data_IF_170594588558
#
_entry.id   IF_170594588558
#
_cell.length_a   1.000
_cell.length_b   1.000
_cell.length_c   1.000
_cell.angle_alpha   90.00
_cell.angle_beta   90.00
_cell.angle_gamma   90.00
#
_symmetry.space_group_name_H-M   'P 1'
#
loop_
_entity.id
_entity.type
_entity.pdbx_description
1 polymer ?
#
# COMPACT_ATOMS: atom_id res chain seq x y z
N UNK A 1 -30.48 26.34 -6.10
CA UNK A 1 -29.36 26.74 -6.37
C UNK A 1 -29.06 25.20 -7.42
N UNK A 2 -28.18 25.90 -8.82
CA UNK A 2 -28.04 25.02 -9.73
C UNK A 2 -26.48 25.10 -9.62
N UNK A 3 -26.23 23.82 -9.67
CA UNK A 3 -24.97 23.27 -9.60
C UNK A 3 -24.19 23.49 -11.13
N UNK A 4 -23.22 23.74 -10.87
CA UNK A 4 -22.04 24.64 -11.28
C UNK A 4 -21.55 23.85 -12.34
N UNK A 5 -22.12 22.81 -13.79
CA UNK A 5 -21.03 21.75 -14.25
C UNK A 5 -19.72 22.27 -14.61
N UNK A 6 -19.23 21.61 -13.92
CA UNK A 6 -17.43 21.73 -14.00
C UNK A 6 -17.43 21.52 -15.52
N UNK A 7 -16.82 22.34 -16.20
CA UNK A 7 -16.80 22.23 -17.65
C UNK A 7 -15.39 21.38 -17.96
N UNK A 8 -14.96 20.28 -17.54
CA UNK A 8 -13.77 19.43 -17.72
C UNK A 8 -13.75 19.79 -19.80
N UNK A 9 -12.56 20.87 -19.76
CA UNK A 9 -11.96 21.02 -20.75
C UNK A 9 -11.55 19.86 -21.29
N UNK A 10 -12.24 19.21 -22.48
CA UNK A 10 -12.15 17.68 -22.83
C UNK A 10 -10.38 17.48 -24.07
N UNK A 11 -9.45 17.24 -22.94
CA UNK A 11 -8.48 17.45 -24.14
C UNK A 11 -8.24 16.30 -24.54
N UNK A 12 -9.35 15.40 -24.60
CA UNK A 12 -9.15 14.66 -25.69
C UNK A 12 -9.47 14.79 -27.60
N UNK A 13 -8.45 13.88 -28.26
CA UNK A 13 -8.84 14.69 -29.46
C UNK A 13 -10.06 13.63 -30.03
N UNK A 14 -10.94 14.48 -30.88
CA UNK A 14 -11.75 14.16 -31.72
C UNK A 14 -12.07 12.16 -31.88
N UNK A 15 -10.91 11.92 -32.19
CA UNK A 15 -11.26 10.10 -32.77
C UNK A 15 -10.95 9.61 -31.90
N UNK A 16 -10.67 10.06 -30.24
CA UNK A 16 -11.04 9.22 -28.72
C UNK A 16 -12.76 9.16 -28.46
N UNK A 17 -13.36 7.90 -28.46
CA UNK A 17 -14.48 7.69 -28.25
C UNK A 17 -14.25 6.37 -27.17
N UNK A 18 -13.81 6.98 -26.15
CA UNK A 18 -13.84 5.48 -25.38
C UNK A 18 -14.87 4.59 -24.83
N UNK A 19 -16.14 5.16 -25.06
CA UNK A 19 -17.46 4.41 -24.98
C UNK A 19 -17.84 3.52 -26.04
N UNK A 20 -17.18 3.43 -27.46
CA UNK A 20 -17.07 2.81 -28.14
C UNK A 20 -16.09 2.25 -27.98
N UNK A 21 -14.60 2.19 -27.39
CA UNK A 21 -13.62 0.92 -27.68
C UNK A 21 -14.28 0.05 -26.92
N UNK A 22 -14.45 -1.03 -27.57
CA UNK A 22 -14.55 -2.57 -27.26
C UNK A 22 -13.37 -2.94 -26.24
N UNK A 23 -13.98 -3.46 -25.04
CA UNK A 23 -13.12 -3.85 -23.99
C UNK A 23 -11.98 -3.02 -23.15
N UNK A 24 -12.65 -1.44 -23.22
CA UNK A 24 -12.61 -0.39 -22.34
C UNK A 24 -13.16 -0.49 -21.14
N UNK A 25 -12.19 -0.96 -20.04
CA UNK A 25 -12.77 -0.84 -18.48
C UNK A 25 -12.40 0.06 -17.92
N UNK A 26 -13.36 1.00 -17.16
CA UNK A 26 -12.71 1.91 -16.56
C UNK A 26 -12.69 1.50 -15.03
N UNK A 27 -11.28 1.80 -15.15
CA UNK A 27 -10.02 0.98 -13.32
C UNK A 27 -10.47 -0.55 -13.61
N UNK A 28 -9.76 -0.83 -14.47
CA UNK A 28 -9.06 -2.50 -14.95
C UNK A 28 -8.21 -2.54 -13.60
N UNK A 29 -7.32 -1.78 -12.82
CA UNK A 29 -6.48 -1.75 -12.37
C UNK A 29 -6.34 -0.67 -10.69
N UNK A 30 -7.50 -0.47 -10.99
CA UNK A 30 -7.74 0.59 -9.70
C UNK A 30 -7.42 -0.16 -8.16
N UNK A 31 -7.68 -1.53 -7.93
CA UNK A 31 -7.51 -2.22 -6.82
C UNK A 31 -6.62 -2.66 -6.98
N UNK A 32 -5.95 -2.83 -8.03
CA UNK A 32 -4.33 -3.19 -7.89
C UNK A 32 -3.31 -2.47 -7.34
N UNK A 33 -3.83 -0.90 -8.14
CA UNK A 33 -3.13 0.45 -7.64
C UNK A 33 -3.70 0.36 -5.71
N UNK A 34 -4.72 0.86 -5.80
CA UNK A 34 -5.15 1.43 -4.60
C UNK A 34 -4.44 -0.32 -3.03
N UNK A 35 -4.46 -1.09 -3.71
CA UNK A 35 -3.43 -2.29 -2.66
C UNK A 35 -2.15 -1.66 -2.32
N UNK A 36 -1.64 -0.69 -3.17
CA UNK A 36 -0.36 0.33 -2.50
C UNK A 36 0.94 -0.99 -2.50
N UNK A 37 1.68 -0.44 -3.39
CA UNK A 37 2.93 -1.13 -3.11
C UNK A 37 3.50 -0.01 -2.32
N UNK A 38 3.65 -0.38 -1.11
CA UNK A 38 4.15 0.94 0.34
C UNK A 38 5.62 0.87 -0.22
N UNK A 39 5.60 0.96 -0.72
CA UNK A 39 7.44 1.58 -1.12
C UNK A 39 8.04 2.48 -0.09
N UNK A 40 8.97 1.80 0.58
CA UNK A 40 9.87 2.11 2.04
C UNK A 40 11.34 2.77 1.13
N UNK A 41 11.65 3.92 1.49
CA UNK A 41 12.90 4.18 1.11
C UNK A 41 13.60 3.35 2.29
N UNK A 42 14.66 3.13 1.63
CA UNK A 42 15.93 2.47 2.46
C UNK A 42 17.09 3.36 2.89
N UNK A 43 17.42 3.72 4.26
CA UNK A 43 19.17 4.27 4.18
C UNK A 43 19.91 3.56 3.10
N UNK A 44 21.05 4.92 2.76
CA UNK A 44 21.79 4.37 1.64
C UNK A 44 22.85 3.10 1.60
N UNK A 45 23.07 3.05 3.08
CA UNK A 45 24.01 2.25 3.46
C UNK A 45 23.66 0.85 3.65
N UNK A 46 22.26 0.60 3.55
CA UNK A 46 21.08 -0.83 3.53
C UNK A 46 21.43 -1.11 2.22
N UNK A 47 20.90 0.17 1.36
CA UNK A 47 20.85 -0.15 -0.19
C UNK A 47 21.72 -0.35 -0.77
N UNK A 48 23.07 0.08 -0.28
CA UNK A 48 24.27 -0.50 -0.69
C UNK A 48 24.36 -2.24 -0.85
N UNK A 49 24.14 -2.21 0.29
CA UNK A 49 23.73 -3.98 0.56
C UNK A 49 22.99 -4.48 -0.08
N UNK A 50 22.11 -4.40 -0.28
CA UNK A 50 20.79 -5.61 -0.59
C UNK A 50 20.50 -4.67 -2.08
N UNK A 51 20.68 -5.53 -2.93
CA UNK A 51 20.84 -5.60 -4.48
C UNK A 51 19.28 -5.24 -5.32
N UNK A 52 18.61 -5.75 -4.64
CA UNK A 52 16.87 -5.52 -5.07
C UNK A 52 16.05 -5.65 -3.80
N UNK A 53 14.84 -5.59 -4.19
CA UNK A 53 13.54 -5.55 -2.88
C UNK A 53 13.42 -7.26 -3.04
N UNK A 54 13.55 -7.92 -3.38
CA UNK A 54 13.65 -9.54 -3.16
C UNK A 54 14.48 -9.64 -2.39
N UNK A 55 15.82 -9.69 -2.48
CA UNK A 55 16.65 -9.70 -1.41
C UNK A 55 16.84 -8.93 -0.11
N UNK A 56 16.34 -8.34 0.12
CA UNK A 56 15.34 -7.75 1.19
C UNK A 56 14.28 -8.35 2.14
N UNK A 57 13.35 -8.51 0.91
CA UNK A 57 11.91 -9.45 1.86
C UNK A 57 12.78 -10.33 2.57
N UNK A 58 12.89 -11.27 1.58
CA UNK A 58 14.24 -12.55 1.95
C UNK A 58 14.37 -12.51 3.14
N UNK A 59 15.18 -11.52 3.05
CA UNK A 59 16.13 -11.18 4.69
C UNK A 59 15.21 -11.08 5.93
N UNK A 60 13.95 -10.29 5.70
CA UNK A 60 13.74 -9.82 6.65
C UNK A 60 12.33 -11.15 6.98
N UNK A 61 11.89 -11.56 5.99
CA UNK A 61 11.12 -13.01 6.53
C UNK A 61 12.09 -14.09 6.77
N UNK A 62 13.09 -14.03 6.94
CA UNK A 62 14.18 -15.07 7.80
C UNK A 62 14.46 -14.26 9.08
N UNK A 63 14.18 -13.19 9.20
CA UNK A 63 14.43 -12.25 10.87
C UNK A 63 13.60 -12.76 11.51
N UNK A 64 11.86 -12.54 10.76
CA UNK A 64 10.57 -12.57 11.24
C UNK A 64 10.46 -13.80 11.64
N UNK A 65 11.06 -14.93 11.00
CA UNK A 65 10.93 -16.65 11.33
C UNK A 65 11.60 -16.21 12.86
N UNK A 66 13.16 -15.88 12.79
CA UNK A 66 13.70 -16.54 13.77
C UNK A 66 13.22 -16.29 15.09
N UNK A 67 13.06 -14.67 15.00
CA UNK A 67 12.29 -13.75 16.14
C UNK A 67 11.04 -14.73 16.69
N UNK A 68 10.69 -15.28 15.92
CA UNK A 68 8.95 -15.94 15.76
C UNK A 68 9.31 -17.18 16.75
N UNK A 69 10.84 -17.78 16.72
CA UNK A 69 10.95 -18.83 17.98
C UNK A 69 11.60 -18.44 19.37
N UNK A 70 11.63 -16.70 19.20
CA UNK A 70 12.13 -16.19 20.55
C UNK A 70 10.68 -16.74 21.81
N UNK A 71 11.09 -16.85 23.10
CA UNK A 71 10.32 -16.79 23.94
C UNK A 71 9.57 -15.22 23.78
N UNK A 72 8.04 -15.61 23.48
CA UNK A 72 7.81 -14.07 23.52
C UNK A 72 7.37 -13.78 25.02
N UNK A 73 7.98 -12.58 25.51
CA UNK A 73 8.11 -11.95 27.03
C UNK A 73 6.48 -11.64 27.08
N UNK A 74 5.86 -12.12 28.33
CA UNK A 74 4.39 -11.92 28.58
C UNK A 74 4.23 -10.50 28.30
N UNK A 75 3.67 -9.97 27.51
CA UNK A 75 2.90 -8.44 27.62
C UNK A 75 2.35 -8.28 29.12
N UNK A 76 3.15 -7.41 30.03
CA UNK A 76 2.39 -6.73 31.40
C UNK A 76 1.12 -6.29 30.57
N UNK A 77 0.01 -6.84 30.46
CA UNK A 77 -1.57 -6.62 30.87
C UNK A 77 -1.76 -5.65 31.76
N UNK A 78 -1.47 -4.46 31.26
CA UNK A 78 -1.32 -3.08 32.89
C UNK A 78 -3.26 -3.17 33.33
N UNK A 79 -3.27 -4.65 34.24
CA UNK A 79 -4.14 -4.58 34.91
C UNK A 79 -4.69 -3.06 35.37
N UNK A 80 -6.32 -2.90 34.41
CA UNK A 80 -7.26 -1.30 35.02
C UNK A 80 -7.77 -2.04 35.97
N UNK A 81 -7.04 -1.52 37.58
CA UNK A 81 -7.74 -1.59 38.82
C UNK A 81 -9.15 -1.40 38.21
N UNK A 82 -10.13 -1.83 39.09
CA UNK A 82 -11.12 -1.52 39.08
C UNK A 82 -11.11 -0.72 40.26
N UNK A 83 -11.73 0.52 40.03
CA UNK A 83 -11.98 1.16 41.34
C UNK A 83 -13.40 1.40 41.45
N UNK A 84 -13.60 0.19 42.43
CA UNK A 84 -14.88 0.37 42.94
C UNK A 84 -15.44 1.44 43.71
N UNK A 85 -16.43 2.09 43.55
CA UNK A 85 -17.27 3.26 44.13
C UNK A 85 -18.61 2.76 44.28
#
# INVERSE_FOLDING_TARGET
>A
MKKSGRKTKDDLQPEYDFAKMPGGVRGKYVQRYRQGTNLALLDRDVAEVFPNDEAVNETLRAVKNAAARLPQRPSHKRRQRAVAR
#
